data_IF_511005928380
#
_entry.id   IF_511005928380
#
_cell.length_a   1.000
_cell.length_b   1.000
_cell.length_c   1.000
_cell.angle_alpha   90.00
_cell.angle_beta   90.00
_cell.angle_gamma   90.00
#
_symmetry.space_group_name_H-M   'P 1'
#
loop_
_entity.id
_entity.type
_entity.pdbx_description
1 polymer ?
#
# COMPACT_ATOMS: atom_id res chain seq x y z
N UNK A 1 -1.03 10.02 -46.60
CA UNK A 1 0.43 9.50 -47.46
C UNK A 1 0.97 10.61 -46.29
N UNK A 2 1.74 9.50 -45.13
CA UNK A 2 2.59 10.44 -44.12
C UNK A 2 3.67 9.97 -44.44
N UNK A 3 4.71 10.67 -45.12
CA UNK A 3 6.22 10.93 -45.53
C UNK A 3 7.09 9.55 -44.40
N UNK A 4 6.98 8.27 -45.19
CA UNK A 4 7.93 7.24 -44.41
C UNK A 4 9.37 7.91 -44.42
N UNK A 5 9.56 7.38 -42.89
CA UNK A 5 10.76 8.18 -42.12
C UNK A 5 11.90 6.76 -42.29
N UNK A 6 12.58 7.56 -43.61
CA UNK A 6 13.66 6.48 -44.10
C UNK A 6 14.82 7.07 -43.35
N UNK A 7 14.90 6.19 -42.68
CA UNK A 7 16.12 6.43 -41.44
C UNK A 7 16.97 5.24 -42.49
N UNK A 8 17.68 6.43 -43.64
CA UNK A 8 18.85 5.44 -44.59
C UNK A 8 20.21 5.15 -44.09
N UNK A 9 20.63 4.35 -44.12
CA UNK A 9 21.60 3.06 -44.08
C UNK A 9 22.56 3.62 -43.05
N UNK A 10 22.27 4.27 -41.92
CA UNK A 10 23.73 4.50 -40.77
C UNK A 10 23.62 3.13 -40.01
N UNK A 11 24.56 2.75 -40.54
CA UNK A 11 25.18 1.26 -39.55
C UNK A 11 25.63 2.20 -38.10
N UNK A 12 25.36 2.83 -37.47
CA UNK A 12 25.84 3.66 -36.09
C UNK A 12 25.07 2.64 -35.25
N UNK A 13 26.20 1.44 -35.10
CA UNK A 13 25.56 0.27 -34.24
C UNK A 13 25.34 1.23 -32.34
N UNK A 14 25.67 2.61 -31.97
CA UNK A 14 24.95 2.85 -31.11
C UNK A 14 23.45 3.11 -30.95
N UNK A 15 22.63 2.91 -31.95
CA UNK A 15 21.04 3.26 -32.12
C UNK A 15 20.22 1.25 -32.51
N UNK A 16 19.52 1.23 -31.40
CA UNK A 16 18.43 0.13 -31.69
C UNK A 16 17.41 0.98 -31.88
N UNK A 17 16.74 0.63 -33.01
CA UNK A 17 15.55 0.86 -33.86
C UNK A 17 14.45 0.21 -33.48
N UNK A 18 12.98 -0.08 -32.95
CA UNK A 18 12.10 -0.45 -32.61
C UNK A 18 10.42 -0.13 -33.41
N UNK A 19 10.22 -0.67 -33.91
CA UNK A 19 9.36 -0.88 -35.18
C UNK A 19 8.18 -1.37 -34.70
N UNK A 20 6.93 -0.47 -33.71
CA UNK A 20 6.10 -0.37 -33.24
C UNK A 20 4.70 -0.73 -34.05
N UNK A 21 4.75 -0.73 -35.48
CA UNK A 21 3.98 -0.65 -35.92
C UNK A 21 2.78 0.30 -35.86
N UNK A 22 1.82 -0.34 -35.73
CA UNK A 22 0.48 1.02 -35.89
C UNK A 22 -0.52 0.99 -34.56
N UNK A 23 0.63 0.21 -33.33
CA UNK A 23 0.26 0.16 -32.21
C UNK A 23 0.58 2.13 -31.31
N UNK A 24 -0.32 2.39 -30.44
CA UNK A 24 -0.06 2.99 -29.29
C UNK A 24 0.71 2.75 -28.64
N UNK A 25 2.13 3.89 -27.96
CA UNK A 25 3.06 3.97 -27.20
C UNK A 25 2.13 4.82 -26.42
N UNK A 26 1.89 3.91 -25.29
CA UNK A 26 1.60 5.07 -23.17
C UNK A 26 2.59 4.79 -22.69
N UNK A 27 2.77 5.63 -21.64
CA UNK A 27 3.83 5.57 -20.41
C UNK A 27 3.16 4.69 -19.40
N UNK A 28 4.11 3.75 -18.98
CA UNK A 28 3.90 2.74 -18.00
C UNK A 28 2.87 3.23 -16.78
N UNK A 29 2.04 2.55 -16.69
CA UNK A 29 1.15 2.58 -15.69
C UNK A 29 1.51 3.06 -14.20
N UNK A 30 1.04 3.70 -13.24
CA UNK A 30 1.23 3.98 -12.09
C UNK A 30 0.26 3.26 -10.78
N UNK A 31 0.11 2.80 -10.47
CA UNK A 31 -1.08 1.92 -9.17
C UNK A 31 -0.60 2.58 -8.21
N UNK A 32 -1.14 3.84 -8.01
CA UNK A 32 -0.56 4.53 -6.41
C UNK A 32 -1.55 4.37 -5.23
N UNK A 33 -2.09 3.54 -5.56
CA UNK A 33 -2.52 2.70 -4.04
C UNK A 33 -3.00 1.13 -3.80
N UNK A 34 -2.23 0.98 -3.31
CA UNK A 34 -2.23 -1.24 -2.81
C UNK A 34 -1.55 -1.38 -2.01
N UNK A 35 -2.59 -2.83 -1.51
CA UNK A 35 -1.95 -3.51 -0.09
C UNK A 35 -1.54 -4.50 -0.81
N UNK A 36 -0.11 -4.72 -1.44
CA UNK A 36 0.52 -5.96 -2.35
C UNK A 36 0.68 -6.95 -1.60
N UNK A 37 1.14 -6.48 -0.33
CA UNK A 37 1.34 -7.60 0.86
C UNK A 37 0.77 -8.39 1.77
N UNK A 38 0.24 -9.18 1.58
CA UNK A 38 -0.77 -9.85 2.24
C UNK A 38 -1.26 -11.51 2.24
N UNK A 39 -1.28 -12.34 3.52
CA UNK A 39 -1.75 -13.84 3.39
C UNK A 39 -3.15 -13.79 3.47
N UNK A 40 -3.29 -15.68 3.32
CA UNK A 40 -4.59 -15.68 3.73
C UNK A 40 -5.43 -15.66 2.37
N UNK A 41 -6.90 -16.04 3.00
CA UNK A 41 -8.07 -15.81 1.88
C UNK A 41 -9.29 -15.67 2.50
N UNK A 42 -9.96 -14.83 2.03
CA UNK A 42 -11.14 -14.28 2.54
C UNK A 42 -12.57 -13.94 1.23
N UNK A 43 -12.38 -14.71 0.22
CA UNK A 43 -13.33 -15.61 -0.53
C UNK A 43 -14.81 -15.62 -0.42
N UNK A 44 -14.66 -16.52 0.77
CA UNK A 44 -15.99 -17.42 1.15
C UNK A 44 -16.59 -15.84 2.22
N UNK A 45 -16.06 -15.10 2.38
CA UNK A 45 -16.92 -13.21 3.02
C UNK A 45 -17.69 -13.13 1.96
N UNK A 46 -17.39 -13.42 0.43
CA UNK A 46 -18.35 -12.76 -0.53
C UNK A 46 -19.93 -13.35 -0.31
N UNK A 47 -20.06 -14.66 -0.29
CA UNK A 47 -21.05 -15.33 0.20
C UNK A 47 -21.60 -14.82 1.45
N UNK A 48 -20.64 -14.95 2.39
CA UNK A 48 -21.40 -13.87 3.78
C UNK A 48 -22.27 -12.42 3.58
N UNK A 49 -21.50 -11.75 2.72
CA UNK A 49 -22.03 -10.33 2.50
C UNK A 49 -22.96 -10.61 1.56
N UNK A 50 -23.31 -11.38 0.55
CA UNK A 50 -24.17 -11.60 -0.53
C UNK A 50 -25.63 -12.83 0.65
N UNK A 51 -25.42 -12.76 1.46
CA UNK A 51 -26.76 -13.33 2.53
C UNK A 51 -26.75 -12.09 3.69
N UNK A 52 -26.50 -10.97 3.27
CA UNK A 52 -26.91 -9.97 3.85
C UNK A 52 -26.06 -9.97 5.46
N UNK A 53 -25.13 -10.79 5.25
CA UNK A 53 -24.36 -10.07 6.55
C UNK A 53 -23.36 -8.88 6.55
N UNK A 54 -23.52 -8.18 7.75
CA UNK A 54 -22.90 -6.84 7.91
C UNK A 54 -21.52 -7.11 8.06
N UNK A 55 -20.55 -6.12 7.96
CA UNK A 55 -18.92 -5.76 8.32
C UNK A 55 -18.54 -6.37 9.27
N UNK A 56 -19.56 -5.88 10.08
CA UNK A 56 -19.48 -6.21 12.03
C UNK A 56 -19.63 -7.11 12.36
N UNK A 57 -21.01 -8.34 11.34
CA UNK A 57 -20.97 -9.91 11.54
C UNK A 57 -19.96 -10.68 11.41
N UNK A 58 -19.62 -10.11 10.28
CA UNK A 58 -17.97 -10.97 9.29
C UNK A 58 -17.23 -10.56 10.41
N UNK A 59 -16.92 -9.60 10.98
CA UNK A 59 -15.82 -9.34 11.91
C UNK A 59 -16.09 -9.89 13.26
N UNK A 60 -17.45 -10.20 13.71
CA UNK A 60 -17.61 -10.82 15.12
C UNK A 60 -17.62 -12.49 15.10
N UNK A 61 -17.03 -12.70 13.59
CA UNK A 61 -17.28 -14.26 13.14
C UNK A 61 -15.64 -15.05 13.31
N UNK A 62 -14.83 -13.83 13.42
CA UNK A 62 -13.27 -14.00 13.23
C UNK A 62 -13.05 -13.51 11.50
N UNK A 63 -14.23 -12.89 10.94
CA UNK A 63 -13.91 -12.62 9.84
C UNK A 63 -12.69 -11.13 9.03
N UNK A 64 -12.85 -10.88 8.60
CA UNK A 64 -12.77 -8.91 8.36
C UNK A 64 -11.32 -9.30 7.95
N UNK A 65 -10.20 -7.84 8.59
CA UNK A 65 -9.11 -7.48 8.51
C UNK A 65 -8.19 -8.17 9.46
N UNK A 66 -9.04 -8.14 10.55
CA UNK A 66 -8.40 -9.47 11.85
C UNK A 66 -7.93 -10.70 10.99
N UNK A 67 -8.84 -11.70 10.40
CA UNK A 67 -8.34 -12.35 9.24
C UNK A 67 -7.00 -12.50 8.88
N UNK A 68 -7.01 -11.30 7.80
CA UNK A 68 -5.99 -10.92 7.21
C UNK A 68 -4.94 -11.01 7.95
N UNK A 69 -4.57 -10.18 8.62
CA UNK A 69 -3.63 -10.07 9.93
C UNK A 69 -2.65 -11.03 10.91
N UNK A 70 -3.97 -11.76 11.09
CA UNK A 70 -3.47 -13.17 11.47
C UNK A 70 -2.95 -14.09 10.55
N UNK A 71 -3.15 -14.10 9.51
CA UNK A 71 -2.83 -15.14 8.13
C UNK A 71 -0.96 -14.33 7.96
N UNK A 72 -1.29 -12.99 7.47
CA UNK A 72 0.18 -12.09 7.13
C UNK A 72 1.15 -12.08 8.63
N UNK A 73 0.88 -11.51 9.84
CA UNK A 73 1.66 -11.47 10.53
C UNK A 73 2.36 -13.30 10.54
N UNK A 74 2.02 -14.64 10.43
CA UNK A 74 2.28 -15.51 10.63
C UNK A 74 3.49 -15.98 9.84
N UNK A 75 3.32 -15.75 8.43
CA UNK A 75 3.89 -15.45 7.16
C UNK A 75 5.00 -15.43 7.65
N UNK A 76 6.22 -16.20 6.94
CA UNK A 76 7.45 -16.23 6.70
C UNK A 76 7.87 -14.99 5.55
N UNK A 77 8.87 -14.40 6.02
CA UNK A 77 9.31 -13.16 4.70
C UNK A 77 9.70 -13.53 3.46
N UNK A 78 10.07 -15.08 3.27
CA UNK A 78 9.62 -15.45 2.17
C UNK A 78 8.67 -16.07 1.34
N UNK A 79 7.45 -15.84 2.16
CA UNK A 79 6.07 -16.01 1.75
C UNK A 79 6.04 -15.19 0.92
N UNK A 80 5.91 -14.00 2.35
CA UNK A 80 5.30 -12.47 2.34
C UNK A 80 5.95 -12.32 0.43
N UNK A 81 7.27 -12.05 0.33
CA UNK A 81 7.96 -11.77 -0.59
C UNK A 81 7.21 -12.64 -2.08
N UNK A 82 7.76 -13.33 -2.19
CA UNK A 82 7.15 -14.63 -2.61
C UNK A 82 5.35 -13.97 -3.55
N UNK A 83 4.32 -13.52 -2.27
CA UNK A 83 3.03 -13.54 -2.72
C UNK A 83 3.35 -12.43 -3.32
N UNK A 84 4.01 -11.48 -3.15
CA UNK A 84 4.45 -9.80 -3.81
C UNK A 84 4.87 -10.30 -5.36
N UNK A 85 5.79 -10.66 -5.35
CA UNK A 85 6.25 -11.17 -7.00
C UNK A 85 5.14 -11.38 -7.55
N UNK A 86 4.63 -12.62 -7.27
CA UNK A 86 3.10 -13.20 -7.94
C UNK A 86 2.30 -11.75 -8.74
N UNK A 87 1.71 -10.88 -7.17
CA UNK A 87 1.18 -10.01 -7.78
C UNK A 87 1.81 -9.02 -8.33
N UNK A 88 2.94 -8.34 -7.73
CA UNK A 88 3.54 -7.66 -8.59
C UNK A 88 4.00 -7.60 -10.44
N UNK A 89 3.96 -8.78 -10.44
CA UNK A 89 4.10 -10.05 -12.16
C UNK A 89 2.65 -9.56 -12.49
N UNK A 90 2.01 -9.73 -12.02
CA UNK A 90 0.19 -9.55 -12.44
C UNK A 90 0.04 -8.08 -13.01
N UNK A 91 0.24 -7.44 -12.18
CA UNK A 91 0.09 -5.81 -12.26
C UNK A 91 1.12 -5.36 -13.39
N UNK A 92 2.69 -6.10 -13.26
CA UNK A 92 3.43 -6.01 -14.87
C UNK A 92 2.39 -5.80 -15.98
N UNK A 93 1.80 -7.49 -15.85
CA UNK A 93 1.03 -7.97 -17.26
C UNK A 93 0.44 -6.80 -17.84
N UNK A 94 -0.50 -6.25 -16.83
CA UNK A 94 -1.47 -5.25 -17.50
C UNK A 94 -0.69 -3.53 -17.57
N UNK A 95 0.24 -3.65 -17.47
CA UNK A 95 1.59 -2.36 -17.95
C UNK A 95 2.06 -1.49 -17.08
N UNK A 96 1.44 -2.03 -15.51
CA UNK A 96 2.31 -1.30 -14.21
C UNK A 96 3.84 -1.55 -14.40
N UNK A 97 4.33 -0.35 -14.35
CA UNK A 97 5.66 -0.21 -14.08
C UNK A 97 6.53 0.79 -12.53
N UNK A 98 5.53 1.41 -11.99
CA UNK A 98 5.58 1.80 -10.85
C UNK A 98 4.59 1.49 -9.81
N UNK A 99 4.38 1.03 -9.00
CA UNK A 99 3.33 0.92 -7.64
C UNK A 99 3.52 1.45 -6.41
N UNK A 100 2.88 1.84 -5.85
CA UNK A 100 2.75 2.15 -4.39
C UNK A 100 2.28 0.52 -3.83
N UNK A 101 2.96 0.13 -2.63
CA UNK A 101 2.79 -1.10 -1.63
C UNK A 101 2.66 -0.48 0.05
N UNK A 102 1.12 -0.26 0.41
CA UNK A 102 1.04 -0.23 2.08
C UNK A 102 1.54 -1.46 2.87
N UNK A 103 2.05 -1.47 4.21
CA UNK A 103 1.52 -2.36 4.91
C UNK A 103 0.39 -2.15 5.64
N UNK A 104 0.10 -2.37 6.87
CA UNK A 104 -1.17 -2.34 7.59
C UNK A 104 -1.46 -3.81 7.86
N UNK A 105 -1.17 -4.90 7.07
CA UNK A 105 -2.07 -6.17 7.65
C UNK A 105 -1.09 -6.86 8.55
N UNK A 106 0.17 -6.14 9.32
CA UNK A 106 0.75 -6.99 10.76
C UNK A 106 0.40 -6.12 11.81
N UNK A 107 -0.24 -4.83 12.13
CA UNK A 107 -0.47 -4.56 13.51
C UNK A 107 0.37 -4.55 14.55
N UNK A 108 1.55 -4.99 14.87
CA UNK A 108 2.17 -5.15 15.50
C UNK A 108 3.75 -4.71 14.78
N UNK A 109 4.85 -4.40 15.63
CA UNK A 109 5.79 -3.84 14.90
C UNK A 109 6.81 -4.58 13.94
N UNK A 110 7.12 -5.73 14.24
CA UNK A 110 7.72 -7.08 13.77
C UNK A 110 6.99 -7.28 12.09
N UNK A 111 5.67 -7.08 12.60
CA UNK A 111 4.89 -7.92 11.27
C UNK A 111 4.65 -6.43 10.16
N UNK A 112 4.82 -5.18 10.29
CA UNK A 112 4.60 -4.48 10.02
C UNK A 112 6.18 -4.21 9.27
N UNK A 113 7.05 -4.07 9.70
CA UNK A 113 8.40 -4.38 9.41
C UNK A 113 8.72 -5.34 8.41
N UNK A 114 8.13 -6.53 8.80
CA UNK A 114 8.31 -7.62 7.73
C UNK A 114 7.61 -7.37 6.45
N UNK A 115 6.31 -6.77 6.50
CA UNK A 115 5.82 -6.25 5.23
C UNK A 115 6.35 -5.07 4.14
N UNK A 116 7.12 -4.17 5.21
CA UNK A 116 7.95 -2.83 4.50
C UNK A 116 8.97 -3.61 3.78
N UNK A 117 9.78 -4.39 4.20
CA UNK A 117 10.47 -5.36 3.78
C UNK A 117 10.45 -5.78 2.29
N UNK A 118 9.30 -6.56 2.67
CA UNK A 118 8.87 -7.53 1.46
C UNK A 118 8.51 -7.00 0.08
N UNK A 119 7.80 -5.29 0.52
CA UNK A 119 7.52 -4.49 -0.16
C UNK A 119 8.44 -3.63 -0.93
N UNK A 120 9.32 -3.60 -0.32
CA UNK A 120 11.11 -3.00 -0.91
C UNK A 120 11.47 -3.94 -1.52
N UNK A 121 11.60 -5.46 -1.22
CA UNK A 121 12.61 -6.18 -2.11
C UNK A 121 11.69 -6.44 -3.28
N UNK A 122 10.70 -6.63 -3.06
CA UNK A 122 9.79 -6.50 -4.80
C UNK A 122 10.11 -5.91 -5.77
N UNK A 123 10.06 -4.74 -5.42
CA UNK A 123 11.12 -3.21 -6.28
C UNK A 123 12.27 -3.34 -6.27
N UNK A 124 13.35 -4.15 -5.63
CA UNK A 124 14.51 -4.54 -5.94
C UNK A 124 14.94 -6.13 -6.84
N UNK A 125 13.33 -6.40 -7.10
CA UNK A 125 14.00 -7.29 -7.72
C UNK A 125 13.73 -7.26 -10.03
N UNK A 126 14.72 -7.72 -10.46
CA UNK A 126 14.68 -7.03 -12.08
C UNK A 126 13.77 -7.48 -12.79
N UNK A 127 13.17 -6.43 -13.36
CA UNK A 127 12.09 -7.01 -14.41
C UNK A 127 10.44 -6.76 -13.40
N UNK A 128 10.63 -6.00 -12.57
CA UNK A 128 9.49 -6.32 -11.58
C UNK A 128 9.11 -4.51 -11.95
N UNK A 129 8.07 -3.99 -11.42
CA UNK A 129 7.56 -2.84 -11.43
C UNK A 129 8.30 -2.55 -10.35
N UNK A 130 8.71 -0.99 -10.21
CA UNK A 130 9.29 -0.28 -8.87
C UNK A 130 7.95 -0.72 -7.74
N UNK A 131 8.87 -0.15 -6.90
CA UNK A 131 8.07 -0.28 -5.69
C UNK A 131 8.18 1.05 -4.38
N UNK A 132 7.14 1.83 -4.36
CA UNK A 132 7.02 2.95 -3.50
C UNK A 132 6.42 2.17 -1.85
N UNK A 133 6.88 2.30 -0.77
CA UNK A 133 6.54 1.23 0.33
C UNK A 133 6.21 2.44 1.42
N UNK A 134 5.16 2.31 1.81
CA UNK A 134 4.50 3.21 2.60
C UNK A 134 3.52 2.62 3.79
N UNK A 135 4.30 2.76 5.00
CA UNK A 135 3.73 2.22 6.63
C UNK A 135 2.28 3.17 6.60
N UNK A 136 1.41 1.71 6.79
CA UNK A 136 0.09 2.23 7.55
C UNK A 136 0.12 1.31 8.33
N UNK A 137 1.21 2.09 9.85
CA UNK A 137 0.25 0.68 11.28
C UNK A 137 -0.94 1.29 11.42
N UNK A 138 -1.19 2.57 11.26
CA UNK A 138 -2.70 2.89 12.00
C UNK A 138 -3.49 2.40 10.48
N UNK A 139 -4.04 1.33 10.43
CA UNK A 139 -4.94 0.57 9.48
C UNK A 139 -6.17 -0.03 10.35
N UNK A 140 -6.11 -0.43 11.20
CA UNK A 140 -7.43 -0.84 12.25
C UNK A 140 -6.42 -0.57 13.86
N UNK A 141 -7.43 -0.43 15.00
CA UNK A 141 -6.77 -0.86 16.16
C UNK A 141 -7.18 -2.47 16.24
N UNK A 142 -5.88 -2.75 17.26
CA UNK A 142 -5.75 -4.25 17.08
C UNK A 142 -7.30 -4.34 18.34
N UNK A 143 -7.55 -5.93 18.24
CA UNK A 143 -8.48 -6.98 18.97
C UNK A 143 -8.20 -6.08 20.56
N UNK A 144 -9.31 -5.88 21.56
CA UNK A 144 -8.38 -6.01 22.72
C UNK A 144 -8.09 -4.31 23.30
N UNK A 145 -7.46 -3.97 21.93
CA UNK A 145 -6.90 -2.48 22.32
C UNK A 145 -7.74 -1.13 21.96
N UNK A 146 -7.10 0.19 22.61
CA UNK A 146 -7.91 0.94 22.54
C UNK A 146 -7.19 2.20 21.34
N UNK A 147 -7.90 2.76 21.00
CA UNK A 147 -6.98 3.99 20.41
C UNK A 147 -6.01 4.72 20.11
N UNK A 148 -6.52 4.84 21.38
CA UNK A 148 -4.79 5.86 22.56
C UNK A 148 -3.90 5.02 22.60
N UNK A 149 -4.33 4.09 23.17
CA UNK A 149 -2.99 2.87 23.14
C UNK A 149 -2.56 2.29 22.42
N UNK A 150 -3.11 2.47 20.98
CA UNK A 150 -2.50 1.97 19.81
C UNK A 150 -1.83 3.59 18.77
N UNK A 151 -2.46 4.63 19.30
CA UNK A 151 -1.81 5.42 18.81
C UNK A 151 -0.05 5.96 19.75
N UNK A 152 -0.16 5.88 20.76
CA UNK A 152 1.09 6.10 21.90
C UNK A 152 1.94 5.09 21.66
N UNK A 153 1.51 3.39 20.60
CA UNK A 153 2.66 2.28 20.52
C UNK A 153 2.97 2.39 19.02
N UNK A 154 2.17 3.12 18.31
CA UNK A 154 2.45 3.63 17.05
C UNK A 154 3.85 4.48 17.19
N UNK A 155 4.08 5.76 17.93
CA UNK A 155 4.27 6.70 18.33
C UNK A 155 5.96 6.32 19.25
N UNK A 156 5.41 5.47 19.97
CA UNK A 156 6.93 5.54 20.65
C UNK A 156 7.73 4.25 20.36
N UNK A 157 7.02 3.23 19.84
CA UNK A 157 7.63 1.89 18.95
C UNK A 157 7.73 1.57 17.71
N UNK A 158 6.61 1.55 16.91
CA UNK A 158 6.46 0.92 15.84
C UNK A 158 7.19 2.33 14.69
N UNK A 159 6.58 3.29 14.67
CA UNK A 159 7.27 4.43 13.81
C UNK A 159 8.71 4.49 14.01
N UNK A 160 9.06 4.61 14.95
CA UNK A 160 10.68 4.52 15.67
C UNK A 160 11.45 3.74 14.72
N UNK A 161 10.74 2.50 14.76
CA UNK A 161 11.25 1.01 13.99
C UNK A 161 10.98 1.33 12.77
N UNK A 162 10.11 1.52 12.05
CA UNK A 162 10.18 2.06 10.49
C UNK A 162 10.79 2.68 10.17
N UNK A 163 11.40 3.58 11.02
CA UNK A 163 12.49 4.94 10.76
C UNK A 163 13.87 4.53 10.73
N UNK A 164 13.92 3.94 11.25
CA UNK A 164 15.59 3.11 11.86
C UNK A 164 15.38 2.29 10.51
N UNK A 165 14.58 1.09 9.99
CA UNK A 165 14.50 0.06 9.10
C UNK A 165 14.64 1.17 7.72
N UNK A 166 14.43 2.66 7.84
CA UNK A 166 15.01 3.00 6.24
C UNK A 166 14.44 2.95 5.09
N UNK A 167 13.07 2.22 5.03
CA UNK A 167 12.48 1.96 3.42
C UNK A 167 11.26 1.86 3.45
N UNK A 168 10.67 2.76 4.31
CA UNK A 168 9.14 3.06 4.13
C UNK A 168 9.35 4.70 3.41
N UNK A 169 8.78 5.26 2.34
CA UNK A 169 8.83 6.37 1.44
C UNK A 169 7.41 7.20 2.38
N UNK A 170 6.61 7.05 2.82
CA UNK A 170 5.30 7.32 3.06
C UNK A 170 4.78 6.75 4.38
N UNK A 171 4.33 7.67 4.84
CA UNK A 171 3.15 7.28 5.88
C UNK A 171 1.65 7.15 6.29
N UNK A 172 0.66 6.68 5.98
CA UNK A 172 -0.63 6.50 5.99
C UNK A 172 -1.49 5.98 7.19
N UNK A 173 -2.81 6.98 7.30
CA UNK A 173 -3.44 6.38 8.10
C UNK A 173 -5.10 6.07 7.71
N UNK A 174 -5.51 5.24 7.87
CA UNK A 174 -7.44 5.09 7.94
C UNK A 174 -7.95 5.78 8.64
N UNK A 175 -7.91 6.82 8.66
CA UNK A 175 -8.99 7.90 8.94
C UNK A 175 -10.40 8.21 8.90
N UNK A 176 -11.15 7.56 10.18
CA UNK A 176 -13.05 7.01 9.18
C UNK A 176 -13.69 6.72 10.65
N UNK A 177 -14.59 7.47 10.78
CA UNK A 177 -15.69 6.88 11.92
C UNK A 177 -15.34 5.78 12.61
N UNK A 178 -15.05 5.51 14.14
CA UNK A 178 -14.87 3.86 14.36
C UNK A 178 -13.57 3.36 14.24
N UNK A 179 -12.65 3.92 13.24
CA UNK A 179 -11.24 3.73 13.47
C UNK A 179 -10.28 4.68 13.65
N UNK A 180 -9.49 4.98 13.28
CA UNK A 180 -8.79 6.18 13.42
C UNK A 180 -9.65 7.54 13.37
N UNK A 181 -9.43 8.24 14.82
CA UNK A 181 -10.56 10.09 14.56
C UNK A 181 -9.22 10.88 13.79
N UNK A 182 -9.92 11.86 13.34
CA UNK A 182 -9.15 13.02 12.95
C UNK A 182 -8.13 13.55 13.55
N UNK A 183 -8.44 13.92 15.22
CA UNK A 183 -7.25 13.44 16.31
C UNK A 183 -5.80 12.99 16.22
N UNK A 184 -6.00 11.51 15.95
CA UNK A 184 -5.44 11.28 16.27
C UNK A 184 -4.46 10.83 15.05
N UNK A 185 -5.24 10.87 13.98
CA UNK A 185 -4.75 10.69 12.15
C UNK A 185 -3.92 12.18 12.14
N UNK A 186 -3.76 13.21 12.47
CA UNK A 186 -3.30 14.74 13.00
C UNK A 186 -1.95 13.91 13.58
N UNK A 187 -1.87 13.69 14.64
CA UNK A 187 -0.90 13.59 15.55
C UNK A 187 -0.30 12.45 14.64
N UNK A 188 -0.37 11.37 14.09
CA UNK A 188 0.55 10.26 13.91
C UNK A 188 1.06 11.17 12.48
N UNK A 189 0.34 11.71 11.27
CA UNK A 189 1.21 12.00 10.61
C UNK A 189 2.18 13.63 10.66
N UNK A 190 1.47 14.23 11.59
CA UNK A 190 2.39 15.22 11.70
C UNK A 190 3.98 14.89 12.16
N UNK A 191 3.91 13.83 13.05
CA UNK A 191 5.04 13.39 13.78
C UNK A 191 5.90 12.91 12.33
N UNK A 192 5.21 11.21 11.51
CA UNK A 192 6.13 10.88 10.58
C UNK A 192 6.31 11.58 9.50
N UNK A 193 5.50 12.55 9.64
CA UNK A 193 6.44 13.91 8.25
C UNK A 193 7.31 14.85 8.83
N UNK A 194 6.92 15.37 10.01
CA UNK A 194 8.07 15.58 10.94
C UNK A 194 9.92 15.10 10.94
N UNK A 195 9.43 13.48 10.71
CA UNK A 195 10.27 12.41 10.73
C UNK A 195 11.30 12.46 9.56
N UNK A 196 10.43 13.03 7.91
CA UNK A 196 11.05 13.11 6.85
C UNK A 196 9.84 11.77 5.73
N UNK A 197 8.99 11.23 6.31
CA UNK A 197 7.95 10.85 5.35
C UNK A 197 7.28 11.45 4.83
N UNK A 198 6.93 11.17 3.47
CA UNK A 198 5.73 11.65 2.58
C UNK A 198 4.39 11.07 3.32
N UNK A 199 3.20 12.07 3.61
CA UNK A 199 2.18 11.99 4.21
C UNK A 199 1.03 11.44 3.15
N UNK A 200 0.04 10.37 3.69
CA UNK A 200 -1.12 9.88 2.82
C UNK A 200 -2.07 9.46 3.66
N UNK A 201 -3.38 9.41 3.42
CA UNK A 201 -4.93 9.15 3.84
C UNK A 201 -5.31 8.30 3.46
N UNK A 202 -6.45 7.47 3.87
CA UNK A 202 -7.54 6.64 3.33
C UNK A 202 -8.58 7.91 4.43
N UNK A 203 -9.59 8.27 3.84
CA UNK A 203 -10.51 8.82 4.21
C UNK A 203 -11.84 8.99 3.58
N UNK A 204 -13.25 9.28 4.88
CA UNK A 204 -14.24 9.14 4.05
C UNK A 204 -14.56 8.09 2.94
N UNK A 205 -14.32 6.61 3.41
CA UNK A 205 -14.84 5.54 2.60
C UNK A 205 -16.20 5.18 2.68
N UNK A 206 -16.58 5.02 4.14
CA UNK A 206 -17.55 4.62 4.21
C UNK A 206 -18.67 6.24 4.69
N UNK A 207 -18.10 7.03 5.43
CA UNK A 207 -19.10 8.39 5.71
C UNK A 207 -18.41 9.41 5.54
N UNK A 208 -18.87 11.04 5.26
CA UNK A 208 -17.91 12.13 5.36
C UNK A 208 -17.40 12.28 7.02
N UNK A 209 -16.62 11.82 7.20
CA UNK A 209 -15.86 11.96 8.50
C UNK A 209 -15.08 13.50 8.54
N UNK A 210 -15.14 14.30 7.43
CA UNK A 210 -14.05 15.24 7.35
C UNK A 210 -12.65 15.19 6.79
N UNK A 211 -12.03 14.06 6.96
CA UNK A 211 -10.96 13.67 6.57
C UNK A 211 -10.24 14.15 5.67
N UNK A 212 -11.18 14.73 4.19
CA UNK A 212 -10.67 15.88 3.25
C UNK A 212 -9.82 17.01 4.10
N UNK A 213 -10.84 17.63 4.72
CA UNK A 213 -10.01 18.92 5.40
C UNK A 213 -8.90 18.66 5.83
N UNK A 214 -8.57 17.69 6.23
CA UNK A 214 -7.67 17.13 7.54
C UNK A 214 -5.91 16.82 6.51
N UNK A 215 -6.78 16.26 5.22
CA UNK A 215 -5.64 16.15 4.39
C UNK A 215 -5.43 17.50 4.23
N UNK A 216 -5.79 18.41 3.38
CA UNK A 216 -5.37 19.06 2.60
C UNK A 216 -4.92 20.31 3.97
N UNK A 217 -5.12 20.22 4.86
CA UNK A 217 -4.79 21.25 6.18
C UNK A 217 -3.05 20.62 6.38
N UNK A 218 -2.98 19.45 6.26
CA UNK A 218 -1.81 18.15 6.56
C UNK A 218 -0.99 18.18 5.06
N UNK A 219 -1.18 18.87 4.29
CA UNK A 219 -0.48 18.79 2.83
C UNK A 219 -0.34 17.55 2.35
N UNK A 220 -0.55 16.31 3.14
CA UNK A 220 -0.99 14.82 2.81
C UNK A 220 -0.75 14.78 0.20
N UNK A 221 0.36 14.24 0.35
CA UNK A 221 0.55 13.83 -1.37
C UNK A 221 -0.77 13.21 -1.79
N UNK A 222 -1.06 12.61 -1.16
CA UNK A 222 -2.84 11.58 -1.49
C UNK A 222 -3.63 11.74 -0.56
N UNK A 223 -4.78 11.61 -0.36
CA UNK A 223 -5.88 11.20 -0.05
C UNK A 223 -6.82 10.99 -0.61
N UNK A 224 -6.70 9.45 -0.70
CA UNK A 224 -8.27 8.00 -1.45
C UNK A 224 -9.20 7.77 -0.31
#
# INVERSE_FOLDING_TARGET
MVDEFDAGSNNDESFQYLNVGERAIVPGLIDAHTHLIWTGDRSDEVGKRLSGMSYHDIAAAGGGIGRTVRATSKASASDLLSIGLDRAATARRSGTTYLEAKSGYGLETDAELKQIQAAHDVGEVLGMPGVHPTWLGAHAIPEGDTEENTVERLLSEQLPAVLDQGLAKSADVFCEPGWFSLESTERILTYAMGCGLSGRLHIDEFVDGKGGALASKLGVVTAD
#
